data_IF_890818475377
#
_entry.id   IF_890818475377
#
_cell.length_a   1.000
_cell.length_b   1.000
_cell.length_c   1.000
_cell.angle_alpha   90.00
_cell.angle_beta   90.00
_cell.angle_gamma   90.00
#
_symmetry.space_group_name_H-M   'P 1'
#
loop_
_entity.id
_entity.type
_entity.pdbx_description
1 polymer ?
#
# COMPACT_ATOMS: atom_id res chain seq x y z
N UNK A 1 34.94 17.54 10.11
CA UNK A 1 34.69 15.89 9.94
C UNK A 1 33.63 15.28 10.24
N UNK A 2 32.31 16.01 9.88
CA UNK A 2 30.91 15.64 10.12
C UNK A 2 29.88 15.66 9.35
N UNK A 3 30.30 15.23 7.78
CA UNK A 3 29.41 15.51 6.68
C UNK A 3 29.01 14.15 6.22
N UNK A 4 30.25 13.31 6.38
CA UNK A 4 29.98 11.85 5.88
C UNK A 4 28.95 11.13 6.66
N UNK A 5 28.76 11.21 7.77
CA UNK A 5 28.45 10.54 8.93
C UNK A 5 26.45 10.39 8.62
N UNK A 6 26.24 11.97 8.41
CA UNK A 6 24.33 11.86 7.73
C UNK A 6 24.35 11.36 6.26
N UNK A 7 25.00 11.27 5.72
CA UNK A 7 24.96 10.98 4.47
C UNK A 7 24.79 9.23 4.32
N UNK A 8 26.10 8.66 5.27
CA UNK A 8 25.60 7.45 5.70
C UNK A 8 24.58 6.72 6.43
N UNK A 9 23.55 7.52 7.05
CA UNK A 9 22.31 7.08 7.56
C UNK A 9 21.21 7.19 6.29
N UNK A 10 21.42 8.16 5.50
CA UNK A 10 19.98 8.29 4.60
C UNK A 10 20.21 7.32 3.82
N UNK A 11 21.27 6.79 3.17
CA UNK A 11 21.46 5.63 2.24
C UNK A 11 21.55 4.38 2.94
N UNK A 12 21.92 3.82 4.08
CA UNK A 12 21.87 2.68 4.91
C UNK A 12 19.92 2.29 5.22
N UNK A 13 19.39 3.25 6.04
CA UNK A 13 18.17 3.47 6.07
C UNK A 13 17.87 3.03 4.34
N UNK A 14 17.58 3.65 3.17
CA UNK A 14 17.11 3.13 2.41
C UNK A 14 17.37 1.83 1.74
N UNK A 15 18.45 1.37 2.08
CA UNK A 15 19.16 0.05 1.42
C UNK A 15 18.68 -1.02 2.46
N UNK A 16 18.26 -0.71 3.38
CA UNK A 16 17.57 -1.41 4.93
C UNK A 16 16.22 -1.38 4.29
N UNK A 17 15.26 -0.58 3.78
CA UNK A 17 14.29 -0.51 3.57
C UNK A 17 13.57 -1.53 2.54
N UNK A 18 14.61 -0.78 1.26
CA UNK A 18 14.55 -1.82 -0.10
C UNK A 18 15.23 -3.30 -0.04
N UNK A 19 16.41 -3.83 1.09
CA UNK A 19 16.40 -5.23 1.23
C UNK A 19 15.12 -5.57 1.94
N UNK A 20 14.40 -5.40 3.08
CA UNK A 20 13.13 -5.80 3.34
C UNK A 20 12.00 -6.07 2.51
N UNK A 21 11.51 -5.07 1.85
CA UNK A 21 10.83 -4.56 1.11
C UNK A 21 11.21 -6.19 -0.41
N UNK A 22 12.34 -6.04 -1.02
CA UNK A 22 12.50 -7.51 -1.93
C UNK A 22 12.76 -8.44 -1.42
N UNK A 23 13.12 -8.88 -0.01
CA UNK A 23 13.05 -10.14 0.86
C UNK A 23 11.60 -10.28 0.79
N UNK A 24 10.29 -9.48 1.13
CA UNK A 24 8.94 -9.97 1.25
C UNK A 24 8.52 -10.34 -0.13
N UNK A 25 9.03 -9.46 -1.37
CA UNK A 25 8.55 -9.69 -2.70
C UNK A 25 9.14 -11.03 -3.03
N UNK A 26 10.17 -10.92 -2.78
CA UNK A 26 11.29 -12.66 -3.47
C UNK A 26 10.44 -13.69 -2.69
N UNK A 27 10.06 -13.53 -1.28
CA UNK A 27 8.95 -14.83 -0.60
C UNK A 27 7.74 -14.92 -1.32
N UNK A 28 7.54 -13.81 -2.26
CA UNK A 28 5.88 -14.33 -2.65
C UNK A 28 6.22 -14.82 -3.89
N UNK A 29 7.21 -14.36 -4.59
CA UNK A 29 7.76 -14.92 -6.00
C UNK A 29 7.68 -16.51 -5.98
N UNK A 30 8.80 -16.59 -4.69
CA UNK A 30 9.40 -18.13 -4.57
C UNK A 30 7.85 -18.53 -4.64
N UNK A 31 6.69 -18.56 -3.39
CA UNK A 31 5.65 -19.01 -3.29
C UNK A 31 4.41 -18.96 -5.05
N UNK A 32 4.32 -18.09 -5.57
CA UNK A 32 3.99 -18.01 -6.75
C UNK A 32 4.53 -19.30 -8.03
N UNK A 33 5.67 -19.06 -7.66
CA UNK A 33 6.55 -19.95 -9.03
C UNK A 33 6.54 -21.71 -8.51
N UNK A 34 6.65 -21.94 -7.37
CA UNK A 34 6.43 -23.30 -6.58
C UNK A 34 5.17 -23.70 -7.13
N UNK A 35 4.32 -23.29 -6.35
CA UNK A 35 2.66 -23.19 -6.89
C UNK A 35 2.07 -22.23 -8.07
N UNK A 36 2.01 -22.57 -8.87
CA UNK A 36 1.01 -21.50 -10.06
C UNK A 36 -0.22 -22.04 -9.91
N UNK A 37 -0.72 -22.39 -9.32
CA UNK A 37 -1.96 -22.94 -9.42
C UNK A 37 -3.12 -21.54 -9.14
N UNK A 38 -4.35 -21.34 -9.85
CA UNK A 38 -4.81 -20.13 -10.02
C UNK A 38 -5.90 -19.89 -8.54
N UNK A 39 -5.70 -19.38 -7.39
CA UNK A 39 -6.29 -19.84 -6.01
C UNK A 39 -6.39 -18.30 -5.64
N UNK A 40 -7.88 -17.65 -5.07
CA UNK A 40 -8.46 -16.43 -4.75
C UNK A 40 -7.18 -16.35 -3.80
N UNK A 41 -7.01 -17.49 -2.78
CA UNK A 41 -6.56 -17.42 -1.59
C UNK A 41 -5.17 -17.94 -1.59
N UNK A 42 -4.61 -17.81 -2.66
CA UNK A 42 -3.18 -18.37 -3.11
C UNK A 42 -2.08 -17.35 -1.90
N UNK A 43 -1.48 -17.97 -1.07
CA UNK A 43 -0.25 -17.13 -0.46
C UNK A 43 0.23 -15.94 -0.84
N UNK A 44 0.54 -16.17 -2.20
CA UNK A 44 1.77 -14.78 -2.68
C UNK A 44 0.28 -13.75 -2.93
N UNK A 45 -0.45 -13.81 -2.98
CA UNK A 45 -2.24 -12.79 -3.46
C UNK A 45 -2.26 -12.57 -1.71
N UNK A 46 -2.59 -13.30 -1.06
CA UNK A 46 -2.35 -12.97 0.32
C UNK A 46 -1.61 -12.41 1.17
N UNK A 47 -0.05 -12.48 0.70
CA UNK A 47 1.21 -12.40 1.40
C UNK A 47 1.35 -10.51 0.62
N UNK A 48 1.22 -10.67 -0.38
CA UNK A 48 1.52 -9.37 -1.71
C UNK A 48 0.58 -8.28 -0.89
N UNK A 49 -0.63 -8.76 -0.66
CA UNK A 49 -1.91 -7.64 -0.21
C UNK A 49 -1.06 -7.18 1.50
N UNK A 50 -1.23 -8.32 2.29
CA UNK A 50 -0.27 -7.98 3.53
C UNK A 50 0.88 -6.85 3.84
N UNK A 51 1.67 -7.10 2.90
CA UNK A 51 2.99 -6.76 2.37
C UNK A 51 2.79 -4.97 1.92
N UNK A 52 2.10 -5.18 0.98
CA UNK A 52 1.45 -3.39 0.50
C UNK A 52 0.52 -2.76 1.26
N UNK A 53 0.35 -3.15 2.58
CA UNK A 53 -0.98 -2.67 3.89
C UNK A 53 0.27 -2.44 4.57
N UNK A 54 0.75 -3.32 5.12
CA UNK A 54 2.08 -3.14 5.99
C UNK A 54 3.05 -1.66 5.90
N UNK A 55 3.06 -1.49 4.36
CA UNK A 55 4.49 -0.54 3.78
C UNK A 55 3.64 0.68 3.79
N UNK A 56 2.30 0.94 3.46
CA UNK A 56 1.05 1.98 3.52
C UNK A 56 1.26 2.53 4.83
N UNK A 57 0.82 1.39 6.16
CA UNK A 57 1.02 2.35 7.13
C UNK A 57 1.97 2.23 7.64
N UNK A 58 2.82 2.03 7.58
CA UNK A 58 4.59 1.95 8.18
C UNK A 58 4.85 4.00 7.02
N UNK A 59 4.40 4.11 6.18
CA UNK A 59 4.66 5.05 5.52
C UNK A 59 3.51 6.18 5.93
N UNK A 60 2.27 6.14 6.46
CA UNK A 60 1.25 7.13 6.80
C UNK A 60 2.28 7.22 8.63
N UNK A 61 2.07 6.38 9.07
CA UNK A 61 3.02 6.35 10.93
C UNK A 61 4.38 6.97 10.12
N UNK A 62 4.84 7.31 9.32
CA UNK A 62 6.31 8.11 9.06
C UNK A 62 6.01 9.43 8.63
N UNK A 63 4.79 9.60 7.85
CA UNK A 63 4.07 10.82 7.70
C UNK A 63 3.77 11.75 8.89
N UNK A 64 3.21 10.72 9.55
CA UNK A 64 2.65 11.86 10.94
C UNK A 64 3.49 11.78 11.60
N UNK A 65 4.70 11.45 12.13
CA UNK A 65 6.03 12.08 12.84
C UNK A 65 6.53 12.52 12.14
N UNK A 66 6.92 12.65 10.53
CA UNK A 66 7.61 13.62 9.88
C UNK A 66 7.60 13.42 8.41
N UNK A 67 7.10 14.13 7.67
CA UNK A 67 7.42 14.26 6.11
C UNK A 67 8.50 14.18 5.51
N UNK A 68 9.73 13.51 5.56
CA UNK A 68 11.03 13.49 5.11
C UNK A 68 11.25 12.59 3.90
N UNK A 69 12.71 12.14 3.37
CA UNK A 69 12.43 11.35 2.48
C UNK A 69 12.76 9.98 2.91
N UNK A 70 13.04 9.77 4.10
CA UNK A 70 12.51 8.20 4.61
C UNK A 70 10.88 7.77 4.34
N UNK A 71 9.64 8.96 4.74
CA UNK A 71 8.53 8.85 4.46
C UNK A 71 8.33 8.69 3.11
N UNK A 72 9.33 9.49 1.90
CA UNK A 72 8.88 9.48 0.74
C UNK A 72 9.31 7.91 -0.10
N UNK A 73 10.66 7.38 0.52
CA UNK A 73 11.01 6.19 0.04
C UNK A 73 9.70 5.07 0.78
N UNK A 74 9.15 5.13 2.16
CA UNK A 74 8.25 4.33 2.44
C UNK A 74 6.76 4.06 1.09
N UNK A 75 6.59 5.50 1.16
CA UNK A 75 5.69 5.53 0.49
C UNK A 75 5.08 4.83 -0.95
N UNK A 76 6.52 5.56 -1.41
CA UNK A 76 7.01 4.56 -2.85
C UNK A 76 6.99 3.06 -3.09
N UNK A 77 7.90 2.31 -1.72
CA UNK A 77 8.01 1.40 -1.73
C UNK A 77 6.80 0.60 -1.65
N UNK A 78 5.34 1.24 -0.63
CA UNK A 78 4.32 0.60 -0.77
C UNK A 78 3.63 1.00 -1.95
N UNK A 79 3.83 1.71 -2.55
CA UNK A 79 3.09 1.43 -4.17
C UNK A 79 3.79 0.61 -5.16
N UNK A 80 4.78 0.13 -4.48
CA UNK A 80 5.65 -0.77 -5.86
C UNK A 80 5.06 -2.19 -5.14
N UNK A 81 5.11 -2.28 -3.91
CA UNK A 81 4.08 -3.20 -3.65
C UNK A 81 3.00 -3.39 -3.80
N UNK A 82 2.18 -3.01 -4.23
CA UNK A 82 0.76 -2.68 -5.08
C UNK A 82 0.71 -3.48 -6.29
N UNK A 83 1.49 -2.84 -7.12
CA UNK A 83 1.90 -3.27 -8.72
C UNK A 83 2.41 -4.75 -8.30
N UNK A 84 3.11 -5.23 -7.33
CA UNK A 84 3.63 -6.28 -7.60
C UNK A 84 2.21 -7.41 -7.01
N UNK A 85 1.21 -6.85 -5.86
CA UNK A 85 0.13 -7.27 -5.48
C UNK A 85 -1.28 -7.16 -7.08
N UNK A 86 -0.97 -6.60 -7.49
CA UNK A 86 -1.43 -6.32 -8.66
C UNK A 86 -1.11 -7.68 -9.59
N UNK A 87 -0.02 -7.77 -9.82
CA UNK A 87 0.45 -8.91 -11.08
C UNK A 87 -0.23 -10.54 -10.11
N UNK A 88 0.10 -10.28 -9.04
CA UNK A 88 0.06 -12.05 -8.26
C UNK A 88 -2.04 -11.64 -8.62
N UNK A 89 -2.74 -10.96 -8.19
CA UNK A 89 -3.89 -11.25 -8.11
C UNK A 89 -4.54 -11.42 -9.63
N UNK A 90 -4.17 -10.79 -10.34
CA UNK A 90 -4.43 -11.19 -11.89
C UNK A 90 -3.49 -12.11 -12.07
N UNK A 91 -2.55 -12.48 -12.42
CA UNK A 91 -2.15 -13.77 -12.38
C UNK A 91 -2.17 -15.22 -11.41
N UNK A 92 -2.75 -14.97 -10.86
CA UNK A 92 -2.99 -16.30 -9.49
C UNK A 92 -4.32 -16.09 -9.26
N UNK A 93 -5.15 -15.00 -9.09
CA UNK A 93 -6.33 -15.06 -8.85
C UNK A 93 -7.52 -14.91 -9.50
N UNK A 94 -7.17 -14.38 -10.72
CA UNK A 94 -7.95 -13.85 -12.34
C UNK A 94 -7.29 -14.49 -13.19
N UNK A 95 -6.39 -15.41 -13.59
CA UNK A 95 -5.69 -16.11 -14.81
C UNK A 95 -5.94 -14.71 -15.98
N UNK A 96 -5.22 -13.76 -15.26
CA UNK A 96 -5.53 -12.22 -15.91
C UNK A 96 -6.18 -11.96 -17.22
N UNK A 97 -7.51 -12.54 -16.62
CA UNK A 97 -9.22 -12.04 -17.12
C UNK A 97 -9.84 -10.83 -16.08
N UNK A 98 -9.42 -9.71 -16.57
CA UNK A 98 -10.19 -8.29 -16.39
C UNK A 98 -12.02 -8.83 -15.81
N UNK A 99 -12.64 -9.61 -16.79
CA UNK A 99 -14.22 -10.32 -16.29
C UNK A 99 -13.90 -11.37 -14.95
N UNK A 100 -13.02 -11.87 -14.99
CA UNK A 100 -13.20 -13.06 -13.39
C UNK A 100 -13.12 -12.04 -12.63
N UNK A 101 -12.01 -11.01 -12.71
CA UNK A 101 -11.62 -9.99 -11.49
C UNK A 101 -12.90 -9.42 -11.47
N UNK A 102 -14.16 -8.73 -12.07
CA UNK A 102 -14.88 -7.88 -12.17
C UNK A 102 -16.60 -9.05 -11.93
N UNK A 103 -16.64 -10.42 -12.00
CA UNK A 103 -17.11 -11.22 -11.84
C UNK A 103 -16.97 -11.34 -9.91
N UNK A 104 -15.57 -11.58 -9.45
CA UNK A 104 -15.44 -11.75 -8.32
C UNK A 104 -15.52 -10.71 -7.36
N UNK A 105 -15.44 -9.14 -7.82
CA UNK A 105 -15.89 -8.38 -7.11
C UNK A 105 -17.73 -8.25 -6.84
N UNK A 106 -18.13 -8.69 -7.92
CA UNK A 106 -19.76 -8.83 -8.11
C UNK A 106 -20.15 -9.84 -6.93
N UNK A 107 -19.73 -10.81 -6.73
CA UNK A 107 -19.91 -12.06 -6.36
C UNK A 107 -19.66 -11.39 -4.34
N UNK A 108 -18.70 -11.15 -4.45
CA UNK A 108 -18.47 -10.86 -3.08
C UNK A 108 -18.85 -9.46 -2.46
N UNK A 109 -18.80 -8.16 -3.09
CA UNK A 109 -19.30 -6.93 -2.76
C UNK A 109 -20.51 -6.58 -3.70
N UNK A 110 -20.91 -7.46 -4.29
CA UNK A 110 -22.37 -7.02 -4.75
C UNK A 110 -22.57 -6.24 -5.54
N UNK A 111 -21.58 -5.80 -6.75
CA UNK A 111 -21.42 -4.84 -7.43
C UNK A 111 -20.11 -4.92 -8.38
N UNK A 112 -19.76 -5.64 -9.61
CA UNK A 112 -18.66 -5.60 -10.30
C UNK A 112 -17.64 -4.62 -10.40
N UNK A 113 -18.76 -3.61 -10.97
CA UNK A 113 -17.98 -2.19 -11.77
C UNK A 113 -16.88 -1.55 -10.44
N UNK A 114 -17.35 -1.88 -8.95
CA UNK A 114 -16.81 -1.14 -8.02
C UNK A 114 -15.33 -1.78 -8.25
N UNK A 115 -14.96 -2.50 -9.20
CA UNK A 115 -13.40 -2.77 -9.24
C UNK A 115 -13.07 -1.88 -9.74
N UNK A 116 -13.56 -0.56 -10.64
CA UNK A 116 -13.21 0.54 -10.82
C UNK A 116 -12.56 1.61 -9.65
N UNK A 117 -13.25 1.55 -8.58
CA UNK A 117 -12.43 2.19 -7.33
C UNK A 117 -10.98 1.29 -7.07
N UNK A 118 -10.46 0.22 -7.30
CA UNK A 118 -9.27 -0.27 -7.08
C UNK A 118 -8.16 0.42 -8.22
N UNK A 119 -8.64 0.99 -9.34
CA UNK A 119 -7.82 1.22 -10.22
C UNK A 119 -7.62 2.75 -9.78
N UNK A 120 -8.89 3.58 -9.79
CA UNK A 120 -8.92 4.81 -8.72
C UNK A 120 -7.67 4.61 -7.67
N UNK A 121 -7.97 4.03 -6.99
CA UNK A 121 -6.42 3.86 -6.13
C UNK A 121 -4.96 3.65 -6.30
N UNK A 122 -4.70 2.73 -7.38
CA UNK A 122 -3.85 2.56 -7.71
C UNK A 122 -3.85 3.83 -8.81
N UNK A 123 -4.09 4.58 -9.40
CA UNK A 123 -3.70 6.09 -10.18
C UNK A 123 -3.55 6.92 -9.13
N UNK A 124 -4.62 7.02 -8.19
CA UNK A 124 -4.29 8.74 -7.25
C UNK A 124 -3.11 7.88 -6.57
N UNK A 125 -2.57 6.63 -6.26
CA UNK A 125 -1.34 6.39 -5.68
C UNK A 125 -0.11 7.18 -6.13
N UNK A 126 -0.20 6.45 -7.27
CA UNK A 126 0.55 6.83 -8.52
C UNK A 126 0.89 8.32 -8.36
N UNK A 127 -0.09 8.84 -8.54
CA UNK A 127 0.03 10.33 -8.94
C UNK A 127 0.48 10.89 -7.69
N UNK A 128 0.12 10.64 -6.35
CA UNK A 128 0.68 11.31 -4.97
C UNK A 128 2.02 11.20 -5.09
N UNK A 129 2.57 9.84 -5.39
CA UNK A 129 4.21 9.45 -5.39
C UNK A 129 4.67 10.22 -6.13
N UNK A 130 4.01 10.30 -7.70
CA UNK A 130 4.70 11.11 -8.84
C UNK A 130 5.44 12.73 -7.67
N UNK A 131 4.08 13.24 -7.61
CA UNK A 131 3.83 14.73 -7.54
C UNK A 131 4.72 14.24 -6.55
N UNK A 132 4.81 14.12 -5.23
CA UNK A 132 5.95 14.12 -4.25
C UNK A 132 7.25 14.20 -4.72
N UNK A 133 8.12 13.42 -5.73
CA UNK A 133 9.16 13.18 -6.07
C UNK A 133 9.10 14.32 -7.30
N UNK A 134 8.26 14.60 -7.99
CA UNK A 134 8.39 15.73 -9.06
C UNK A 134 8.93 17.51 -8.11
N UNK A 135 8.00 17.56 -7.58
CA UNK A 135 8.25 18.92 -6.75
C UNK A 135 7.86 18.42 -5.21
N UNK A 136 8.36 18.37 -4.49
CA UNK A 136 8.23 17.90 -2.89
C UNK A 136 7.84 19.43 -2.18
N UNK A 137 7.72 20.72 -2.69
CA UNK A 137 7.66 21.68 -1.68
C UNK A 137 6.16 22.15 -2.72
N UNK A 138 5.95 21.88 -3.39
CA UNK A 138 4.30 21.66 -3.75
C UNK A 138 3.50 20.79 -2.95
N UNK A 139 4.39 19.34 -2.84
CA UNK A 139 3.35 18.37 -2.13
C UNK A 139 3.06 18.35 -0.77
N UNK A 140 3.80 19.14 -0.12
CA UNK A 140 3.69 19.65 1.41
C UNK A 140 3.01 20.64 1.39
N UNK A 141 2.79 21.46 0.42
CA UNK A 141 1.81 22.50 0.62
C UNK A 141 0.42 22.41 -0.21
N UNK A 142 0.08 21.34 -0.19
CA UNK A 142 -0.91 20.55 -1.14
C UNK A 142 -2.35 21.40 -0.65
N UNK A 143 -3.69 21.60 -0.92
CA UNK A 143 -4.55 22.28 -0.13
C UNK A 143 -5.11 20.63 0.36
N UNK A 144 -5.43 20.95 1.97
CA UNK A 144 -5.81 19.84 2.98
C UNK A 144 -6.91 18.68 2.02
N UNK A 145 -8.15 19.72 1.30
CA UNK A 145 -8.61 18.30 0.68
C UNK A 145 -8.48 17.53 0.08
N UNK A 146 -7.21 17.67 -0.61
CA UNK A 146 -6.62 16.63 -1.73
C UNK A 146 -6.10 15.57 -0.88
N UNK A 147 -5.46 16.13 0.17
CA UNK A 147 -4.97 15.30 1.60
C UNK A 147 -5.66 14.32 1.78
N UNK A 148 -7.00 14.80 2.25
CA UNK A 148 -8.39 13.96 2.78
C UNK A 148 -8.90 13.48 1.49
N UNK A 149 -9.05 13.53 1.00
CA UNK A 149 -9.41 12.60 -0.45
C UNK A 149 -8.51 11.35 -0.68
N UNK A 150 -7.27 12.18 -0.98
CA UNK A 150 -6.20 10.81 -0.99
C UNK A 150 -6.41 9.82 0.05
N UNK A 151 -5.88 10.29 0.94
CA UNK A 151 -5.81 9.28 2.07
C UNK A 151 -7.17 8.62 2.64
N UNK A 152 -8.01 9.48 2.78
CA UNK A 152 -9.31 8.18 2.43
C UNK A 152 -10.06 7.84 1.79
N UNK A 153 -9.78 7.85 0.60
CA UNK A 153 -9.68 6.80 -0.51
C UNK A 153 -8.96 5.64 -0.61
N UNK A 154 -7.32 5.58 0.17
CA UNK A 154 -6.77 4.70 0.14
C UNK A 154 -6.80 3.72 1.55
N UNK A 155 -7.62 4.30 2.46
CA UNK A 155 -8.38 3.74 3.94
C UNK A 155 -9.09 3.46 3.41
N UNK A 156 -10.32 4.00 2.78
CA UNK A 156 -11.90 3.19 2.10
C UNK A 156 -11.40 1.76 1.50
N UNK A 157 -10.09 1.90 0.43
CA UNK A 157 -9.98 0.41 -0.19
C UNK A 157 -8.97 -0.23 0.50
N UNK A 158 -8.06 -0.06 1.61
CA UNK A 158 -7.52 -0.89 2.18
C UNK A 158 -8.86 -1.50 3.62
N UNK A 159 -9.81 -0.76 3.84
CA UNK A 159 -10.78 -1.16 4.54
C UNK A 159 -11.51 -2.79 4.26
N UNK A 160 -11.61 -1.97 2.45
CA UNK A 160 -12.80 -3.19 2.12
C UNK A 160 -11.89 -4.31 1.74
N UNK A 161 -10.92 -4.06 1.21
CA UNK A 161 -9.36 -5.54 1.02
C UNK A 161 -9.49 -6.16 1.97
N UNK A 162 -9.29 -5.84 3.12
CA UNK A 162 -9.01 -6.61 4.92
C UNK A 162 -10.11 -6.56 5.16
N UNK A 163 -11.71 -6.26 5.28
CA UNK A 163 -12.42 -7.19 5.64
C UNK A 163 -13.60 -7.09 5.01
N UNK A 164 -13.87 -7.29 3.58
CA UNK A 164 -14.41 -7.27 2.58
C UNK A 164 -14.37 -8.74 2.25
N UNK A 165 -13.13 -8.38 1.38
CA UNK A 165 -12.41 -9.51 0.69
C UNK A 165 -10.93 -10.12 1.13
N UNK A 166 -11.20 -9.68 2.40
CA UNK A 166 -9.53 -10.35 3.08
C UNK A 166 -10.16 -11.66 4.36
N UNK A 167 -8.86 -12.52 4.45
CA UNK A 167 -8.98 -13.64 5.40
C UNK A 167 -9.95 -13.38 6.73
N UNK A 168 -10.37 -14.39 6.86
CA UNK A 168 -11.29 -14.01 8.38
C UNK A 168 -10.25 -13.66 9.73
N UNK A 169 -9.42 -14.40 9.74
CA UNK A 169 -8.23 -13.95 10.65
C UNK A 169 -7.31 -12.97 10.55
N UNK A 170 -7.60 -12.38 9.74
CA UNK A 170 -6.66 -10.99 9.40
C UNK A 170 -6.99 -9.75 9.81
N UNK A 171 -8.65 -9.88 9.87
CA UNK A 171 -9.50 -8.83 10.02
C UNK A 171 -9.34 -7.77 11.17
N UNK A 172 -8.74 -8.51 12.50
CA UNK A 172 -8.71 -7.74 13.29
C UNK A 172 -7.29 -6.84 13.66
N UNK A 173 -6.62 -7.25 13.29
CA UNK A 173 -5.50 -7.04 13.00
C UNK A 173 -5.15 -5.39 11.71
N UNK A 174 -6.19 -5.56 11.46
CA UNK A 174 -5.82 -4.56 9.95
C UNK A 174 -7.00 -3.58 10.95
N UNK A 175 -8.18 -3.95 11.58
CA UNK A 175 -8.91 -2.75 11.94
C UNK A 175 -8.17 -1.91 13.20
N UNK A 176 -7.29 -2.80 13.77
CA UNK A 176 -6.43 -2.39 15.09
C UNK A 176 -5.53 -0.85 14.41
N UNK A 177 -4.76 -1.57 13.27
CA UNK A 177 -3.88 -0.61 12.74
C UNK A 177 -4.92 0.04 12.03
N UNK A 178 -5.73 0.24 11.34
CA UNK A 178 -6.82 1.30 11.03
C UNK A 178 -6.96 2.47 11.98
N UNK A 179 -7.52 2.07 13.16
CA UNK A 179 -7.93 2.64 14.33
C UNK A 179 -7.05 3.46 15.29
N UNK A 180 -5.52 2.94 14.95
CA UNK A 180 -4.51 3.29 15.78
C UNK A 180 -3.93 4.64 14.29
N UNK A 181 -4.02 4.51 13.13
CA UNK A 181 -3.55 5.70 12.15
C UNK A 181 -5.05 6.45 12.33
N UNK A 182 -5.95 6.18 12.17
CA UNK A 182 -7.02 7.26 12.61
C UNK A 182 -6.71 8.25 13.58
N UNK A 183 -6.83 7.44 14.48
CA UNK A 183 -6.34 8.25 15.97
C UNK A 183 -4.99 8.97 15.89
N UNK A 184 -3.89 8.62 15.51
CA UNK A 184 -2.63 9.04 15.28
C UNK A 184 -2.72 10.61 14.24
N UNK A 185 -3.48 10.80 13.78
CA UNK A 185 -4.10 11.77 12.50
C UNK A 185 -5.08 12.52 13.23
N UNK A 186 -5.71 12.45 14.14
CA UNK A 186 -6.72 13.55 14.85
C UNK A 186 -6.10 13.95 16.31
N UNK A 187 -4.82 13.92 16.52
CA UNK A 187 -3.84 14.63 16.98
C UNK A 187 -4.35 15.79 17.17
N UNK A 188 -4.64 16.82 17.65
CA UNK A 188 -4.82 18.38 17.70
C UNK A 188 -3.24 18.95 17.54
N UNK A 189 -3.06 19.26 16.61
CA UNK A 189 -1.77 20.38 16.47
C UNK A 189 -1.86 21.62 17.47
N UNK A 190 -1.17 21.23 18.69
CA UNK A 190 -1.33 22.41 19.41
C UNK A 190 -0.63 23.59 19.33
N UNK A 191 -1.21 24.61 18.50
CA UNK A 191 -0.82 26.01 18.33
C UNK A 191 -0.24 26.66 19.34
#
# INVERSE_FOLDING_TARGET
MTVRWVVQSRVITFLGLLAIWSAAVSACVVLAVRDPEQALRHPAVTGSAAAMVGWMILAWAAMAVQRNDSARQLWTLGLTALFVHLGFAFGLAHGWSHAAAVEHVRAVGGYGEGIVVNYLFAVAWTVDVLWWWANPTSHANRPRWVAIATHGLLAFVVVNATVVFGPDERRIAYGVALIVLVAAWWRPTSV
#
